data_IF_233412892887
#
_entry.id   IF_233412892887
#
_cell.length_a   1.000
_cell.length_b   1.000
_cell.length_c   1.000
_cell.angle_alpha   90.00
_cell.angle_beta   90.00
_cell.angle_gamma   90.00
#
_symmetry.space_group_name_H-M   'P 1'
#
loop_
_entity.id
_entity.type
_entity.pdbx_description
1 polymer ?
#
# COMPACT_ATOMS: atom_id res chain seq x y z
N UNK A 1 -8.84 20.72 -8.18
CA UNK A 1 -8.33 20.14 -7.09
C UNK A 1 -8.39 18.58 -7.58
N UNK A 2 -7.36 17.87 -7.69
CA UNK A 2 -7.60 16.63 -8.23
C UNK A 2 -7.64 15.50 -6.56
N UNK A 3 -8.29 14.52 -7.09
CA UNK A 3 -8.97 13.41 -5.93
C UNK A 3 -8.38 12.39 -6.69
N UNK A 4 -7.68 11.62 -5.59
CA UNK A 4 -6.64 10.10 -6.15
C UNK A 4 -6.75 9.65 -4.88
N UNK A 5 -7.37 7.94 -5.15
CA UNK A 5 -7.00 7.06 -4.23
C UNK A 5 -5.65 6.18 -4.39
N UNK A 6 -5.19 6.65 -3.08
CA UNK A 6 -4.12 5.83 -2.71
C UNK A 6 -3.97 4.62 -2.19
N UNK A 7 -3.54 3.45 -2.44
CA UNK A 7 -3.12 1.91 -1.92
C UNK A 7 -1.77 1.92 -1.44
N UNK A 8 -1.66 1.86 -0.24
CA UNK A 8 0.25 1.47 0.39
C UNK A 8 -0.57 0.13 1.43
N UNK A 9 0.34 -0.65 0.60
CA UNK A 9 0.60 -1.35 2.07
C UNK A 9 1.17 -1.61 3.34
N UNK A 10 2.24 -0.39 3.44
CA UNK A 10 3.06 0.21 4.48
C UNK A 10 3.01 1.41 4.36
N UNK A 11 3.46 2.22 5.54
CA UNK A 11 3.83 3.37 5.59
C UNK A 11 4.52 4.27 4.51
N UNK A 12 4.30 5.23 3.94
CA UNK A 12 5.01 5.92 2.80
C UNK A 12 6.24 6.28 3.29
N UNK A 13 7.30 6.25 2.56
CA UNK A 13 8.70 6.49 2.86
C UNK A 13 8.37 7.88 2.09
N UNK A 14 9.19 9.09 3.14
CA UNK A 14 9.95 10.13 2.73
C UNK A 14 9.18 10.84 1.25
N UNK A 15 10.50 9.83 0.30
CA UNK A 15 10.34 10.17 -1.08
C UNK A 15 8.81 10.03 -1.71
N UNK A 16 8.62 8.78 -1.27
CA UNK A 16 7.35 8.15 -1.98
C UNK A 16 6.43 9.65 -1.65
N UNK A 17 6.13 10.10 -0.68
CA UNK A 17 5.08 11.38 -0.47
C UNK A 17 5.70 12.47 -1.10
N UNK A 18 6.99 12.89 -1.12
CA UNK A 18 7.13 14.09 -1.64
C UNK A 18 6.83 13.87 -3.30
N UNK A 19 7.04 12.69 -3.98
CA UNK A 19 6.39 12.25 -5.36
C UNK A 19 5.32 12.01 -5.93
N UNK A 20 4.38 12.07 -4.62
CA UNK A 20 2.76 11.25 -5.02
C UNK A 20 2.51 13.06 -4.74
N UNK A 21 2.73 13.93 -3.97
CA UNK A 21 1.93 15.25 -3.50
C UNK A 21 2.66 16.28 -4.89
N UNK A 22 3.60 16.29 -5.31
CA UNK A 22 4.06 16.86 -6.50
C UNK A 22 3.81 16.75 -7.74
N UNK A 23 3.29 15.52 -8.74
CA UNK A 23 2.88 14.62 -9.43
C UNK A 23 2.00 15.25 -10.50
N UNK A 24 1.47 16.74 -10.12
CA UNK A 24 0.29 17.12 -10.39
C UNK A 24 0.08 18.26 -10.58
N UNK A 25 1.46 18.85 -10.27
CA UNK A 25 1.95 20.70 -9.44
C UNK A 25 1.36 21.50 -10.80
N UNK A 26 1.16 22.49 -10.98
CA UNK A 26 0.56 23.35 -9.74
C UNK A 26 -0.84 22.77 -8.75
N UNK A 27 -1.61 21.71 -9.37
CA UNK A 27 -2.84 21.36 -8.81
C UNK A 27 -2.89 20.71 -7.70
N UNK A 28 -3.86 20.99 -6.63
CA UNK A 28 -3.40 20.56 -5.17
C UNK A 28 -4.55 19.30 -5.43
N UNK A 29 -3.82 18.09 -4.90
CA UNK A 29 -4.74 17.23 -4.84
C UNK A 29 -4.95 16.82 -3.12
N UNK A 30 -6.27 16.10 -3.40
CA UNK A 30 -6.94 15.37 -1.93
C UNK A 30 -6.60 13.73 -2.15
N UNK A 31 -5.95 13.37 -1.21
CA UNK A 31 -5.86 11.78 -1.59
C UNK A 31 -6.73 11.35 -0.53
N UNK A 32 -7.26 10.16 -0.68
CA UNK A 32 -7.67 9.16 0.54
C UNK A 32 -7.11 7.88 -0.22
N UNK A 33 -6.57 7.67 1.42
CA UNK A 33 -4.98 6.67 1.26
C UNK A 33 -6.04 5.44 1.95
N UNK A 34 -5.54 4.21 1.32
CA UNK A 34 -6.39 2.89 1.74
C UNK A 34 -5.22 2.00 2.21
N UNK A 35 -5.36 1.36 3.20
CA UNK A 35 -3.94 0.36 3.69
C UNK A 35 -5.00 -0.69 4.20
N UNK A 36 -4.86 -2.06 3.22
CA UNK A 36 -5.09 -3.18 3.47
C UNK A 36 -4.71 -3.72 5.18
N UNK A 37 -5.42 -4.44 5.81
CA UNK A 37 -5.52 -5.40 6.66
C UNK A 37 -4.68 -6.55 6.14
N UNK A 38 -3.78 -6.65 6.06
CA UNK A 38 -2.88 -8.39 5.43
C UNK A 38 -2.97 -9.27 6.87
N UNK A 39 -4.08 -10.11 7.16
CA UNK A 39 -3.88 -11.05 7.76
C UNK A 39 -2.83 -12.30 7.27
N UNK A 40 -2.54 -12.49 6.34
CA UNK A 40 -2.40 -13.46 5.66
C UNK A 40 -0.39 -13.28 5.38
N UNK A 41 0.16 -12.73 5.79
CA UNK A 41 1.67 -12.21 5.55
C UNK A 41 2.56 -13.44 6.34
N UNK A 42 3.07 -14.37 5.64
CA UNK A 42 3.68 -14.99 5.53
C UNK A 42 5.68 -14.59 5.95
N UNK A 43 6.35 -14.35 7.01
CA UNK A 43 6.94 -14.29 7.79
C UNK A 43 8.61 -14.66 7.05
N UNK A 44 8.61 -14.74 5.27
CA UNK A 44 9.52 -15.12 5.06
C UNK A 44 10.83 -14.82 5.01
N UNK A 45 10.49 -13.15 5.62
CA UNK A 45 11.80 -12.62 5.90
C UNK A 45 12.70 -12.23 6.79
N UNK A 46 11.65 -12.55 7.97
CA UNK A 46 11.86 -13.09 9.39
C UNK A 46 12.54 -14.51 9.99
N UNK A 47 12.17 -15.35 9.03
CA UNK A 47 12.50 -16.87 8.94
C UNK A 47 14.19 -16.65 8.31
N UNK A 48 14.27 -16.01 7.51
CA UNK A 48 15.87 -15.81 6.88
C UNK A 48 16.79 -15.05 8.00
N UNK A 49 16.76 -13.84 8.69
CA UNK A 49 17.04 -13.79 9.97
C UNK A 49 17.73 -14.72 11.08
N UNK A 50 16.59 -15.32 11.00
CA UNK A 50 16.44 -16.87 11.65
C UNK A 50 17.58 -17.92 11.57
N UNK A 51 17.34 -17.88 10.43
CA UNK A 51 17.89 -19.18 9.70
C UNK A 51 20.01 -18.66 9.36
N UNK A 52 20.02 -17.46 9.24
CA UNK A 52 21.43 -16.67 9.26
C UNK A 52 22.24 -16.90 10.99
N UNK A 53 21.10 -17.24 11.87
CA UNK A 53 21.26 -17.28 13.00
C UNK A 53 21.33 -18.70 13.49
N UNK A 54 21.28 -19.57 12.56
CA UNK A 54 21.62 -21.07 12.72
C UNK A 54 20.51 -22.15 13.69
N UNK A 55 19.64 -21.50 14.03
CA UNK A 55 18.51 -21.90 14.17
C UNK A 55 17.68 -22.93 13.25
N UNK A 56 18.03 -23.63 12.73
CA UNK A 56 17.29 -24.14 11.39
C UNK A 56 16.02 -25.43 11.84
N UNK A 57 15.57 -25.54 13.24
CA UNK A 57 14.78 -26.98 13.21
C UNK A 57 13.39 -26.49 13.59
N UNK A 58 12.83 -25.50 13.98
CA UNK A 58 11.54 -25.68 14.06
C UNK A 58 10.77 -24.18 12.87
N UNK A 59 11.63 -23.11 12.61
CA UNK A 59 10.92 -22.38 12.01
C UNK A 59 9.88 -22.30 10.74
N UNK A 60 9.83 -23.55 10.24
CA UNK A 60 9.20 -24.11 8.89
C UNK A 60 7.79 -24.84 8.68
N UNK A 61 7.23 -24.90 10.09
CA UNK A 61 6.00 -24.98 10.40
C UNK A 61 5.00 -23.84 10.99
N UNK A 62 5.28 -22.92 11.34
CA UNK A 62 4.19 -22.13 11.83
C UNK A 62 4.22 -20.67 10.60
N UNK A 63 3.60 -21.44 9.24
CA UNK A 63 3.08 -20.18 8.57
C UNK A 63 2.24 -19.93 9.27
N UNK A 64 1.73 -19.27 10.06
CA UNK A 64 0.98 -19.08 10.70
C UNK A 64 0.84 -17.49 10.35
N UNK A 65 -0.97 -17.35 10.02
CA UNK A 65 -1.78 -16.10 9.95
C UNK A 65 -1.35 -15.13 11.05
N UNK A 66 -1.11 -14.06 10.97
CA UNK A 66 -0.93 -13.67 12.13
C UNK A 66 -2.14 -13.04 13.25
N UNK A 67 -2.25 -13.16 14.17
CA UNK A 67 -3.66 -12.62 15.00
C UNK A 67 -4.52 -11.16 14.33
N UNK A 68 -5.93 -11.66 13.83
CA UNK A 68 -6.40 -10.29 12.87
C UNK A 68 -6.51 -8.97 13.65
N UNK A 69 -6.34 -9.03 15.20
CA UNK A 69 -5.55 -7.59 15.95
C UNK A 69 -4.55 -6.65 15.58
N UNK A 70 -3.36 -7.67 15.88
CA UNK A 70 -2.34 -7.53 15.38
C UNK A 70 -2.13 -6.88 13.84
N UNK A 71 -2.48 -7.49 13.05
CA UNK A 71 -2.42 -7.29 11.45
C UNK A 71 -3.42 -5.97 11.47
N UNK A 72 -4.48 -5.80 12.13
CA UNK A 72 -5.07 -4.36 12.12
C UNK A 72 -4.45 -3.23 12.67
N UNK A 73 -3.49 -3.22 14.02
CA UNK A 73 -2.50 -2.86 14.69
C UNK A 73 -1.19 -1.64 13.80
N UNK A 74 -0.58 -3.21 13.08
CA UNK A 74 0.44 -2.77 12.36
C UNK A 74 -0.67 -1.94 10.91
N UNK A 75 -1.39 -2.15 10.27
CA UNK A 75 -2.21 -1.31 9.24
C UNK A 75 -2.51 -0.17 9.86
N UNK A 76 -3.04 -0.08 10.70
CA UNK A 76 -3.79 1.19 11.51
C UNK A 76 -2.17 2.47 11.66
N UNK A 77 -1.08 2.03 12.20
CA UNK A 77 0.10 2.52 12.07
C UNK A 77 0.54 2.74 11.17
N UNK A 78 0.64 1.90 9.78
CA UNK A 78 0.92 2.40 8.44
C UNK A 78 0.03 3.52 7.61
N UNK A 79 -1.00 3.55 8.04
CA UNK A 79 -2.30 4.58 7.58
C UNK A 79 -2.15 5.88 8.67
N UNK A 80 -1.70 5.88 9.85
CA UNK A 80 -2.02 7.08 10.93
C UNK A 80 -0.27 7.62 10.43
N UNK A 81 0.86 6.88 10.35
CA UNK A 81 1.74 7.77 9.47
C UNK A 81 1.87 7.96 8.33
N UNK A 82 1.11 7.16 7.17
CA UNK A 82 0.68 8.09 5.83
C UNK A 82 0.20 9.06 5.68
N UNK A 83 -0.95 8.69 6.58
CA UNK A 83 -2.00 10.63 6.59
C UNK A 83 -1.14 11.41 7.15
N UNK A 84 -0.40 11.22 7.87
CA UNK A 84 0.29 12.10 8.98
C UNK A 84 1.62 12.75 7.95
N UNK A 85 2.58 12.25 7.24
CA UNK A 85 3.32 12.54 6.56
C UNK A 85 2.52 13.28 5.33
N UNK A 86 1.83 12.60 4.29
CA UNK A 86 0.97 13.58 3.59
C UNK A 86 0.24 15.07 3.79
N UNK A 87 -0.34 14.83 5.06
CA UNK A 87 -0.46 16.43 5.68
C UNK A 87 0.49 17.22 5.60
N UNK A 88 1.93 16.89 6.05
CA UNK A 88 3.29 17.93 6.61
C UNK A 88 3.49 17.96 5.25
N UNK A 89 3.14 17.63 4.27
CA UNK A 89 3.68 17.70 3.10
C UNK A 89 2.74 18.53 2.04
N UNK A 90 1.68 19.11 2.87
CA UNK A 90 0.52 19.95 2.55
C UNK A 90 -0.93 19.74 2.19
N UNK A 91 -0.83 18.05 1.30
CA UNK A 91 -1.92 17.49 1.07
C UNK A 91 -3.28 17.68 1.77
N UNK A 92 -4.62 17.45 1.20
CA UNK A 92 -5.70 17.56 2.11
C UNK A 92 -5.64 15.57 2.18
N UNK A 93 -5.77 14.42 2.99
CA UNK A 93 -6.23 13.63 2.80
C UNK A 93 -7.19 13.04 4.03
N UNK A 94 -7.68 11.75 3.81
CA UNK A 94 -8.16 11.00 4.19
C UNK A 94 -7.82 9.50 4.19
N UNK A 95 -8.40 8.67 5.31
CA UNK A 95 -7.51 7.32 4.95
C UNK A 95 -8.28 6.60 6.07
N UNK A 96 -8.39 5.06 5.53
CA UNK A 96 -9.67 4.22 5.57
C UNK A 96 -8.29 3.11 5.82
N UNK A 97 -9.10 1.95 6.65
CA UNK A 97 -8.53 0.41 6.54
C UNK A 97 -9.24 -0.60 5.57
N UNK A 98 -8.85 -1.11 4.81
CA UNK A 98 -9.61 -1.83 3.63
C UNK A 98 -8.98 -3.62 4.15
N UNK A 99 -10.18 -4.21 3.70
CA UNK A 99 -10.08 -6.00 3.94
C UNK A 99 -9.59 -7.01 2.53
N UNK A 100 -10.05 -7.99 3.22
CA UNK A 100 -9.39 -9.11 1.90
C UNK A 100 -9.50 -8.87 0.62
N UNK A 101 -9.81 -7.82 -0.23
CA UNK A 101 -9.91 -7.75 -1.19
C UNK A 101 -9.75 -6.41 -1.85
N UNK A 102 -8.91 -6.06 -1.22
CA UNK A 102 -8.12 -4.63 -1.68
C UNK A 102 -8.30 -3.90 -2.97
N UNK A 103 -8.12 -4.73 -3.91
CA UNK A 103 -8.43 -3.85 -5.26
C UNK A 103 -9.88 -3.46 -6.02
N UNK A 104 -11.02 -4.28 -5.39
CA UNK A 104 -12.26 -4.14 -5.10
C UNK A 104 -12.40 -2.91 -4.42
N UNK A 105 -12.14 -3.10 -2.75
CA UNK A 105 -11.90 -1.86 -2.07
C UNK A 105 -11.73 -0.42 -2.97
N UNK A 106 -10.73 -0.89 -3.51
CA UNK A 106 -10.12 0.55 -4.55
C UNK A 106 -10.90 1.05 -5.42
N UNK A 107 -11.26 0.59 -6.13
CA UNK A 107 -11.96 0.23 -7.36
C UNK A 107 -13.72 0.92 -7.22
N UNK A 108 -14.32 0.45 -6.06
CA UNK A 108 -15.61 1.02 -5.00
C UNK A 108 -15.00 2.28 -4.59
N UNK A 109 -13.84 2.71 -3.96
CA UNK A 109 -13.62 3.47 -3.54
C UNK A 109 -13.53 5.01 -4.49
N UNK A 110 -12.62 4.57 -5.35
CA UNK A 110 -12.43 5.21 -6.94
C UNK A 110 -13.74 5.75 -7.54
N UNK A 111 -14.96 5.08 -7.27
CA UNK A 111 -16.30 5.00 -7.97
C UNK A 111 -17.07 6.37 -7.18
N UNK A 112 -17.06 5.94 -5.89
CA UNK A 112 -17.56 6.79 -5.09
C UNK A 112 -17.36 8.15 -4.60
N UNK A 113 -16.19 8.18 -5.00
CA UNK A 113 -15.64 9.40 -5.10
C UNK A 113 -15.58 10.37 -6.36
N UNK A 114 -15.65 9.63 -7.28
CA UNK A 114 -15.52 10.08 -8.43
C UNK A 114 -13.78 10.41 -8.86
N UNK A 115 -13.16 9.79 -8.54
CA UNK A 115 -11.73 9.97 -8.49
C UNK A 115 -11.02 10.23 -9.52
N UNK A 116 -10.25 10.85 -9.98
CA UNK A 116 -9.31 11.36 -11.20
C UNK A 116 -8.81 10.36 -11.45
N UNK A 117 -7.77 9.55 -10.42
CA UNK A 117 -6.65 8.48 -10.87
C UNK A 117 -6.38 7.64 -9.67
N UNK A 118 -5.90 6.79 -9.46
CA UNK A 118 -5.18 5.81 -8.47
C UNK A 118 -3.83 5.34 -8.47
N UNK A 119 -3.52 5.76 -7.16
CA UNK A 119 -1.85 5.44 -7.72
C UNK A 119 -1.90 4.19 -6.48
N UNK A 120 -1.07 3.13 -6.66
CA UNK A 120 -0.53 2.11 -5.56
C UNK A 120 0.98 2.34 -5.46
N UNK A 121 0.69 2.18 -4.18
CA UNK A 121 2.11 1.85 -3.89
C UNK A 121 2.55 0.95 -3.15
N UNK A 122 3.62 -0.04 -3.80
CA UNK A 122 3.70 -0.94 -2.97
C UNK A 122 5.52 -1.48 -3.17
N UNK A 123 6.04 -2.21 -1.63
CA UNK A 123 6.93 -2.25 -1.36
C UNK A 123 8.04 -3.50 -2.54
N UNK A 124 9.78 -3.30 -2.51
CA UNK A 124 10.10 -3.92 -3.29
C UNK A 124 10.23 -5.60 -2.82
N UNK A 125 9.35 -6.17 -2.97
CA UNK A 125 9.53 -7.78 -2.53
C UNK A 125 9.68 -8.86 -3.92
N UNK A 126 10.91 -8.97 -3.48
CA UNK A 126 11.89 -10.10 -4.33
C UNK A 126 10.97 -11.64 -4.91
N UNK A 127 10.36 -12.36 -4.11
CA UNK A 127 9.40 -13.38 -4.33
C UNK A 127 8.01 -13.74 -4.45
N UNK A 128 7.34 -12.44 -3.93
CA UNK A 128 5.44 -12.26 -3.78
C UNK A 128 5.36 -11.57 -4.86
N UNK A 129 5.81 -11.10 -5.80
CA UNK A 129 6.01 -10.19 -6.90
C UNK A 129 4.40 -10.56 -7.82
N UNK A 130 3.87 -11.45 -7.78
CA UNK A 130 2.34 -12.15 -8.75
C UNK A 130 1.64 -11.66 -8.44
N UNK A 131 1.12 -11.64 -6.93
CA UNK A 131 -0.47 -11.50 -6.47
C UNK A 131 -0.14 -9.89 -5.96
N UNK A 132 0.56 -9.18 -5.22
CA UNK A 132 0.49 -7.56 -5.32
C UNK A 132 0.72 -6.81 -6.68
N UNK A 133 1.63 -7.45 -7.63
CA UNK A 133 2.43 -6.55 -8.68
C UNK A 133 0.31 -6.66 -9.89
N UNK A 134 -0.41 -7.42 -9.66
CA UNK A 134 -1.31 -7.59 -10.11
C UNK A 134 -2.31 -6.60 -9.71
N UNK A 135 -2.50 -6.14 -8.85
CA UNK A 135 -3.43 -4.56 -8.11
C UNK A 135 -3.25 -3.34 -9.21
N UNK A 136 -2.69 -2.84 -9.57
CA UNK A 136 -2.38 -2.57 -10.58
C UNK A 136 -3.19 -2.58 -11.93
N UNK A 137 -2.56 -3.99 -12.47
CA UNK A 137 -3.29 -4.37 -13.38
C UNK A 137 -4.48 -4.58 -13.72
N UNK A 138 -5.72 -5.22 -12.22
CA UNK A 138 -7.04 -5.38 -11.96
C UNK A 138 -7.52 -4.05 -11.97
N UNK A 139 -7.10 -3.31 -10.77
CA UNK A 139 -7.86 -1.73 -11.23
C UNK A 139 -7.94 -0.98 -12.17
N UNK A 140 -6.45 -1.58 -12.98
CA UNK A 140 -6.79 -0.30 -14.49
C UNK A 140 -7.95 -0.70 -15.53
N UNK A 141 -8.00 -2.72 -15.36
CA UNK A 141 -9.43 -3.26 -16.32
C UNK A 141 -10.24 -2.79 -15.35
N UNK A 142 -10.61 -2.71 -14.48
CA UNK A 142 -12.24 -2.28 -13.67
C UNK A 142 -12.13 -1.14 -13.77
N UNK A 143 -11.51 0.04 -13.23
CA UNK A 143 -11.69 1.48 -13.26
C UNK A 143 -12.11 2.47 -14.29
N UNK A 144 -11.24 2.29 -15.58
CA UNK A 144 -11.51 3.41 -16.33
C UNK A 144 -10.46 4.40 -15.95
N UNK A 145 -9.90 4.67 -15.38
CA UNK A 145 -9.12 5.76 -14.65
C UNK A 145 -8.17 5.51 -14.81
N UNK A 146 -6.97 6.76 -14.87
CA UNK A 146 -5.51 6.58 -14.91
C UNK A 146 -5.40 5.45 -13.32
N UNK A 147 -4.48 5.00 -13.69
CA UNK A 147 -3.72 3.95 -12.63
C UNK A 147 -1.63 3.65 -12.44
N UNK A 148 -1.22 4.72 -11.69
CA UNK A 148 -0.07 4.57 -11.74
C UNK A 148 0.42 3.82 -10.61
N UNK A 149 1.56 2.99 -10.83
CA UNK A 149 1.89 1.81 -9.99
C UNK A 149 3.59 2.18 -9.48
N UNK A 150 3.51 2.87 -8.22
CA UNK A 150 5.13 3.12 -7.68
C UNK A 150 5.44 1.79 -7.01
N UNK A 151 6.94 2.07 -6.75
CA UNK A 151 7.20 0.68 -6.06
C UNK A 151 8.21 1.79 -5.14
N UNK A 152 7.78 1.76 -3.81
CA UNK A 152 8.40 1.99 -2.65
C UNK A 152 10.03 2.47 -2.93
N UNK A 153 10.27 3.89 -2.74
CA UNK A 153 12.01 3.69 -2.55
C UNK A 153 13.09 3.46 -3.69
N UNK A 154 12.14 3.44 -4.78
CA UNK A 154 12.74 3.46 -6.41
C UNK A 154 12.10 4.57 -6.58
N UNK A 155 13.44 5.02 -7.84
CA UNK A 155 13.19 5.77 -8.60
C UNK A 155 12.14 5.00 -10.34
N UNK A 156 11.90 3.59 -9.86
CA UNK A 156 11.44 3.35 -11.30
C UNK A 156 9.69 3.61 -10.98
N UNK A 157 9.21 4.17 -12.87
CA UNK A 157 7.91 3.91 -12.31
C UNK A 157 8.07 3.04 -13.45
N UNK A 158 6.92 1.54 -12.93
CA UNK A 158 6.11 0.41 -14.16
C UNK A 158 5.11 1.04 -14.90
#
# INVERSE_FOLDING_TARGET
>A
MLTTVLLTEDALAEHDVDRVVHLHDPEPVRFHVLVPVDTRHNRLVEALDELALGRLREAVTDSGEQPPEQARVRAQAALDASVSALRLAGAEVEGALVGDNPVDDVVRTARELDADEVIVVTQPHLVEESLRRDWASRIRGDLGRPVLHVVSGTDRVV
#
